data_IF_001997539061
#
_entry.id   IF_001997539061
#
_cell.length_a   1.000
_cell.length_b   1.000
_cell.length_c   1.000
_cell.angle_alpha   90.00
_cell.angle_beta   90.00
_cell.angle_gamma   90.00
#
_symmetry.space_group_name_H-M   'P 1'
#
loop_
_entity.id
_entity.type
_entity.pdbx_description
1 polymer ?
#
# COMPACT_ATOMS: atom_id res chain seq x y z
N UNK A 1 -52.69 6.57 18.52
CA UNK A 1 -51.47 6.98 19.36
C UNK A 1 -50.51 6.63 18.05
N UNK A 2 -50.91 6.30 17.07
CA UNK A 2 -49.91 5.54 15.86
C UNK A 2 -49.34 6.22 15.06
N UNK A 3 -49.57 7.54 14.20
CA UNK A 3 -48.61 8.22 13.65
C UNK A 3 -47.66 8.14 13.84
N UNK A 4 -47.14 8.98 15.26
CA UNK A 4 -45.84 9.18 15.57
C UNK A 4 -44.95 8.19 15.87
N UNK A 5 -45.34 7.09 15.82
CA UNK A 5 -44.11 5.77 16.18
C UNK A 5 -43.91 5.60 14.83
N UNK A 6 -44.88 5.48 13.56
CA UNK A 6 -44.46 5.47 12.32
C UNK A 6 -43.43 6.60 11.61
N UNK A 7 -43.95 7.41 12.32
CA UNK A 7 -42.73 8.82 11.76
C UNK A 7 -41.92 8.32 12.54
N UNK A 8 -41.68 8.29 13.61
CA UNK A 8 -39.91 8.41 14.27
C UNK A 8 -39.43 7.06 13.26
N UNK A 9 -39.92 5.72 13.13
CA UNK A 9 -39.23 4.84 12.81
C UNK A 9 -38.98 5.22 11.15
N UNK A 10 -39.86 5.90 10.54
CA UNK A 10 -39.34 6.08 9.06
C UNK A 10 -37.79 7.28 9.59
N UNK A 11 -37.93 7.86 10.34
CA UNK A 11 -36.68 8.95 10.80
C UNK A 11 -35.52 8.73 10.86
N UNK A 12 -35.86 7.04 11.38
CA UNK A 12 -34.65 6.13 12.23
C UNK A 12 -33.82 5.54 10.82
N UNK A 13 -34.93 5.06 9.79
CA UNK A 13 -34.64 4.36 8.53
C UNK A 13 -33.33 5.13 8.00
N UNK A 14 -34.56 6.53 7.52
CA UNK A 14 -33.85 7.45 6.94
C UNK A 14 -32.44 7.71 6.95
N UNK A 15 -32.17 7.61 9.14
CA UNK A 15 -30.67 8.03 9.31
C UNK A 15 -30.06 6.86 9.03
N UNK A 16 -30.47 5.93 9.34
CA UNK A 16 -29.42 4.56 9.22
C UNK A 16 -29.32 4.43 7.45
N UNK A 17 -29.91 4.83 6.66
CA UNK A 17 -29.66 4.92 5.12
C UNK A 17 -28.72 5.98 4.63
N UNK A 18 -28.66 6.68 5.40
CA UNK A 18 -27.69 7.84 5.28
C UNK A 18 -26.35 7.18 5.59
N UNK A 19 -26.59 6.98 7.01
CA UNK A 19 -25.14 6.65 7.44
C UNK A 19 -24.59 5.35 6.48
N UNK A 20 -25.02 4.68 5.82
CA UNK A 20 -24.74 3.25 5.37
C UNK A 20 -24.33 3.88 3.79
N UNK A 21 -24.77 4.76 3.31
CA UNK A 21 -24.63 5.71 2.22
C UNK A 21 -23.64 6.25 2.13
N UNK A 22 -22.82 6.72 3.62
CA UNK A 22 -21.63 7.33 3.47
C UNK A 22 -20.47 6.43 4.03
N UNK A 23 -20.50 5.19 4.68
CA UNK A 23 -19.96 4.47 4.61
C UNK A 23 -19.48 3.86 3.64
N UNK A 24 -20.55 3.29 2.29
CA UNK A 24 -20.24 2.83 1.38
C UNK A 24 -19.42 3.71 0.45
N UNK A 25 -19.53 5.40 0.50
CA UNK A 25 -18.93 5.72 -0.76
C UNK A 25 -17.36 6.26 0.22
N UNK A 26 -16.80 6.19 1.48
CA UNK A 26 -15.75 5.85 2.21
C UNK A 26 -15.22 4.41 1.80
N UNK A 27 -15.43 3.26 1.74
CA UNK A 27 -15.16 2.48 1.60
C UNK A 27 -14.69 2.31 0.14
N UNK A 28 -15.09 2.77 -1.09
CA UNK A 28 -15.07 3.18 -2.35
C UNK A 28 -13.69 3.99 -2.14
N UNK A 29 -13.41 4.75 -1.53
CA UNK A 29 -12.66 5.99 -1.07
C UNK A 29 -11.12 5.15 -1.23
N UNK A 30 -11.51 4.26 0.14
CA UNK A 30 -10.06 3.04 0.50
C UNK A 30 -9.92 2.52 -0.45
N UNK A 31 -10.69 1.82 -1.69
CA UNK A 31 -10.37 0.44 -2.37
C UNK A 31 -9.62 1.34 -3.48
N UNK A 32 -10.07 2.60 -4.03
CA UNK A 32 -9.52 3.23 -4.86
C UNK A 32 -7.76 3.63 -4.75
N UNK A 33 -7.63 4.34 -3.26
CA UNK A 33 -6.45 4.59 -2.72
C UNK A 33 -5.42 3.26 -2.43
N UNK A 34 -5.93 2.18 -2.27
CA UNK A 34 -4.77 1.03 -2.11
C UNK A 34 -4.77 0.29 -3.43
N UNK A 35 -5.62 0.42 -4.46
CA UNK A 35 -5.30 0.05 -6.27
C UNK A 35 -4.74 0.98 -6.67
N UNK A 36 -4.39 1.98 -6.13
CA UNK A 36 -3.64 3.21 -6.50
C UNK A 36 -2.15 3.25 -6.36
N UNK A 37 -2.24 2.99 -4.54
CA UNK A 37 -0.65 2.30 -3.97
C UNK A 37 -0.41 0.90 -4.55
N UNK A 38 -0.76 -0.10 -4.95
CA UNK A 38 -0.79 -1.31 -5.37
C UNK A 38 0.39 -0.94 -7.05
N UNK A 39 -1.00 -0.14 -7.71
CA UNK A 39 -0.12 0.37 -9.15
C UNK A 39 0.97 0.84 -9.00
N UNK A 40 1.45 1.96 -8.33
CA UNK A 40 2.75 2.36 -7.60
C UNK A 40 3.69 1.98 -7.30
N UNK A 41 3.32 0.68 -6.61
CA UNK A 41 4.65 -0.14 -6.10
C UNK A 41 4.79 -1.38 -7.50
N UNK A 42 3.58 -1.70 -8.08
CA UNK A 42 3.95 -2.31 -9.69
C UNK A 42 4.71 -1.81 -10.28
N UNK A 43 4.45 -0.55 -10.41
CA UNK A 43 5.21 0.24 -11.67
C UNK A 43 6.73 0.32 -11.18
N UNK A 44 6.94 0.70 -9.88
CA UNK A 44 8.63 0.58 -9.38
C UNK A 44 9.00 -0.97 -9.43
N UNK A 45 8.38 -1.83 -9.00
CA UNK A 45 8.81 -3.53 -9.40
C UNK A 45 9.05 -3.45 -10.67
N UNK A 46 8.49 -2.76 -11.49
CA UNK A 46 8.97 -3.05 -12.85
C UNK A 46 10.00 -2.75 -13.90
N UNK A 47 10.92 -1.19 -12.49
CA UNK A 47 11.72 -0.37 -13.29
C UNK A 47 12.83 -1.09 -12.48
N UNK A 48 12.38 -1.49 -11.19
CA UNK A 48 13.84 -1.51 -10.46
C UNK A 48 13.69 -3.40 -10.47
N UNK A 49 13.03 -3.97 -10.48
CA UNK A 49 12.70 -5.18 -10.00
C UNK A 49 13.01 -5.83 -8.48
N UNK A 50 12.88 -4.98 -7.70
CA UNK A 50 12.63 -4.93 -6.40
C UNK A 50 11.53 -5.05 -5.96
N UNK A 51 11.37 -6.17 -4.85
CA UNK A 51 10.26 -6.58 -3.96
C UNK A 51 10.42 -6.21 -2.99
N UNK A 52 10.10 -4.82 -2.08
CA UNK A 52 10.13 -4.43 -0.79
C UNK A 52 9.60 -5.66 0.31
N UNK A 53 10.38 -5.94 1.15
CA UNK A 53 9.26 -6.55 2.27
C UNK A 53 8.42 -5.60 3.36
N UNK A 54 7.43 -6.20 2.84
CA UNK A 54 6.14 -5.42 3.95
C UNK A 54 5.64 -5.32 5.70
N UNK A 55 6.42 -6.41 5.94
CA UNK A 55 5.98 -7.23 6.89
C UNK A 55 6.71 -5.86 7.82
N UNK A 56 8.03 -5.53 7.67
CA UNK A 56 8.61 -5.47 8.32
C UNK A 56 8.51 -3.48 8.16
N UNK A 57 7.84 -3.25 8.55
CA UNK A 57 7.41 -1.74 8.81
C UNK A 57 8.70 -0.68 9.60
N UNK A 58 9.15 -1.60 10.01
CA UNK A 58 10.14 -0.36 11.17
C UNK A 58 11.49 0.04 10.42
N UNK A 59 11.79 -0.40 9.48
CA UNK A 59 13.24 -0.19 8.97
C UNK A 59 13.35 -1.23 7.64
N UNK A 60 14.07 0.25 6.62
CA UNK A 60 14.57 -0.03 5.40
C UNK A 60 15.89 -1.49 5.18
N UNK A 61 16.41 -1.86 6.69
CA UNK A 61 16.83 -3.26 7.18
C UNK A 61 16.37 -4.36 6.86
N UNK A 62 15.22 -4.15 5.87
CA UNK A 62 14.28 -5.50 5.85
C UNK A 62 15.41 -6.48 4.23
N UNK A 63 15.18 -7.32 4.28
CA UNK A 63 15.67 -8.22 3.03
C UNK A 63 14.88 -7.50 1.92
N UNK A 64 15.60 -6.99 1.03
CA UNK A 64 14.96 -6.02 -0.33
C UNK A 64 15.27 -7.37 -1.60
N UNK A 65 14.44 -8.06 -1.89
CA UNK A 65 14.28 -9.36 -2.63
C UNK A 65 14.58 -8.95 -4.16
N UNK A 66 15.38 -8.75 -4.55
CA UNK A 66 15.66 -8.61 -5.98
C UNK A 66 15.37 -9.83 -6.59
N UNK A 67 14.08 -9.11 -7.55
CA UNK A 67 13.96 -10.98 -8.79
C UNK A 67 14.54 -10.34 -10.14
N UNK A 68 15.53 -11.56 -10.22
CA UNK A 68 15.80 -12.03 -11.57
C UNK A 68 14.56 -12.63 -12.31
N UNK A 69 14.44 -11.91 -13.23
CA UNK A 69 13.13 -12.45 -13.65
C UNK A 69 13.53 -13.40 -15.38
N UNK A 70 14.86 -13.23 -16.05
CA UNK A 70 15.49 -13.94 -16.75
C UNK A 70 16.39 -15.12 -15.90
N UNK A 71 16.90 -15.15 -15.22
CA UNK A 71 17.37 -15.89 -14.02
C UNK A 71 16.34 -16.98 -12.98
N UNK A 72 15.15 -16.35 -12.71
CA UNK A 72 14.45 -17.06 -11.71
C UNK A 72 15.35 -16.87 -10.29
N UNK A 73 15.87 -16.08 -10.19
CA UNK A 73 16.46 -16.21 -9.38
C UNK A 73 16.42 -14.62 -7.74
N UNK A 74 16.21 -15.11 -6.58
CA UNK A 74 15.98 -13.88 -5.74
C UNK A 74 17.20 -13.63 -5.16
N UNK A 75 17.57 -12.52 -5.08
CA UNK A 75 18.71 -11.97 -4.19
C UNK A 75 18.43 -11.31 -3.46
N UNK A 76 18.54 -11.33 -2.07
CA UNK A 76 18.36 -10.68 -0.58
C UNK A 76 19.46 -9.83 -0.13
N UNK A 77 19.24 -8.81 0.09
CA UNK A 77 20.06 -7.38 0.37
C UNK A 77 19.49 -6.78 1.30
N UNK A 78 20.59 -6.57 2.41
CA UNK A 78 20.11 -5.82 3.53
C UNK A 78 20.44 -4.51 3.37
N UNK A 79 19.81 -3.48 3.75
CA UNK A 79 20.24 -1.99 4.01
C UNK A 79 20.37 -1.63 5.36
N UNK A 80 21.14 -0.70 5.56
CA UNK A 80 21.44 -0.64 6.97
C UNK A 80 21.49 1.32 6.66
N UNK A 81 19.80 1.54 7.48
CA UNK A 81 19.48 2.96 7.28
C UNK A 81 20.38 3.80 8.26
N UNK A 82 20.88 3.21 9.43
CA UNK A 82 21.87 3.60 9.98
C UNK A 82 23.22 4.09 9.63
N UNK A 83 24.03 3.44 8.70
CA UNK A 83 25.16 3.19 8.27
C UNK A 83 25.59 4.72 7.07
N UNK A 84 24.50 5.16 6.44
CA UNK A 84 24.21 5.15 5.57
C UNK A 84 23.02 6.62 5.41
N UNK A 85 23.82 7.70 5.12
CA UNK A 85 22.46 9.08 3.90
C UNK A 85 21.35 8.25 3.13
N UNK A 86 20.42 8.56 3.05
CA UNK A 86 19.25 8.48 2.19
C UNK A 86 19.76 8.54 0.73
N UNK A 87 20.56 9.60 0.44
CA UNK A 87 21.50 9.99 -1.04
C UNK A 87 22.30 8.67 -1.10
N UNK A 88 23.17 8.08 -0.52
CA UNK A 88 24.13 7.00 -0.71
C UNK A 88 23.20 5.39 -0.58
N UNK A 89 22.39 5.40 0.02
CA UNK A 89 21.42 4.24 0.26
C UNK A 89 20.81 4.24 -1.31
N UNK A 90 20.49 5.28 -1.98
CA UNK A 90 19.87 5.35 -3.23
C UNK A 90 20.85 5.07 -4.19
N UNK A 91 22.12 5.91 -4.17
CA UNK A 91 23.01 5.36 -5.43
C UNK A 91 23.47 4.36 -5.18
N UNK A 92 24.03 3.44 -4.18
CA UNK A 92 23.71 2.23 -3.78
C UNK A 92 22.60 1.10 -4.56
N UNK A 93 21.55 1.42 -4.05
CA UNK A 93 20.41 0.69 -4.67
C UNK A 93 20.25 0.80 -6.46
N UNK A 94 20.54 1.79 -7.07
CA UNK A 94 20.46 2.64 -8.57
C UNK A 94 22.42 1.51 -8.80
N UNK A 95 23.14 1.40 -8.13
CA UNK A 95 23.99 0.34 -8.67
C UNK A 95 24.08 -0.74 -8.97
N UNK A 96 23.66 -1.67 -8.09
CA UNK A 96 22.97 -2.56 -8.13
C UNK A 96 22.19 -2.98 -9.23
N UNK A 97 20.86 -1.94 -9.19
CA UNK A 97 20.12 -2.22 -10.19
C UNK A 97 20.93 -2.03 -11.91
N UNK A 98 21.52 -1.43 -11.79
CA UNK A 98 22.46 -1.03 -13.46
C UNK A 98 23.22 -2.41 -13.52
N UNK A 99 24.03 -2.78 -12.68
CA UNK A 99 25.06 -3.71 -12.63
C UNK A 99 24.19 -5.23 -13.29
N UNK A 100 23.31 -5.45 -13.04
CA UNK A 100 22.41 -5.97 -14.29
C UNK A 100 22.77 -6.04 -15.43
#
# INVERSE_FOLDING_TARGET
MSNTVINNQISSLERQRVSIDEQIQLRKKLDREELRAQKKLSMYASVTNIIPDLDNRSTISGPVDIVDRDKRMVEKFELDPTESTPFETCESIWKLINHR
#
